data_IF_682461468224
#
_entry.id   IF_682461468224
#
_cell.length_a   1.000
_cell.length_b   1.000
_cell.length_c   1.000
_cell.angle_alpha   90.00
_cell.angle_beta   90.00
_cell.angle_gamma   90.00
#
_symmetry.space_group_name_H-M   'P 1'
#
loop_
_entity.id
_entity.type
_entity.pdbx_description
1 polymer ?
#
# COMPACT_ATOMS: atom_id res chain seq x y z
N UNK A 1 -2.69 18.41 -17.90
CA UNK A 1 -3.18 17.02 -17.28
C UNK A 1 -5.04 17.24 -16.57
N UNK A 2 -4.91 18.33 -15.79
CA UNK A 2 -6.88 18.73 -15.90
C UNK A 2 -7.63 19.24 -16.64
N UNK A 3 -6.98 19.75 -18.58
CA UNK A 3 -7.75 20.39 -19.39
C UNK A 3 -7.67 18.46 -20.60
N UNK A 4 -7.38 17.53 -19.98
CA UNK A 4 -7.51 16.30 -21.30
C UNK A 4 -8.42 15.57 -21.62
N UNK A 5 -8.87 15.71 -22.43
CA UNK A 5 -10.56 15.12 -23.06
C UNK A 5 -10.31 13.54 -23.58
N UNK A 6 -10.80 12.79 -23.44
CA UNK A 6 -11.07 12.35 -22.36
C UNK A 6 -10.39 12.43 -21.33
N UNK A 7 -11.34 12.66 -19.29
CA UNK A 7 -10.04 12.98 -18.58
C UNK A 7 -8.73 11.77 -18.38
N UNK A 8 -8.18 12.49 -17.88
CA UNK A 8 -7.01 10.95 -17.52
C UNK A 8 -6.83 10.68 -15.63
N UNK A 9 -7.62 11.31 -15.50
CA UNK A 9 -8.14 10.36 -13.81
C UNK A 9 -9.38 10.00 -14.30
N UNK A 10 -9.23 8.62 -13.26
CA UNK A 10 -9.98 7.83 -12.70
C UNK A 10 -11.33 7.89 -11.41
N UNK A 11 -12.20 7.29 -10.78
CA UNK A 11 -12.58 7.66 -9.87
C UNK A 11 -12.48 6.55 -8.74
N UNK A 12 -11.81 5.47 -9.04
CA UNK A 12 -11.55 4.20 -8.75
C UNK A 12 -10.23 3.63 -9.12
N UNK A 13 -10.02 3.02 -8.39
CA UNK A 13 -8.03 1.75 -8.87
C UNK A 13 -8.72 0.87 -9.59
N UNK A 14 -9.81 0.30 -9.42
CA UNK A 14 -10.62 -0.78 -10.36
C UNK A 14 -10.63 0.22 -11.75
N UNK A 15 -11.13 1.30 -11.69
CA UNK A 15 -11.49 2.14 -13.03
C UNK A 15 -10.41 2.08 -13.96
N UNK A 16 -9.15 2.62 -12.76
CA UNK A 16 -8.30 3.03 -13.19
C UNK A 16 -7.07 1.31 -14.24
N UNK A 17 -7.46 0.37 -13.46
CA UNK A 17 -6.87 -0.41 -14.06
C UNK A 17 -7.54 -1.10 -15.36
N UNK A 18 -9.13 -1.67 -15.25
CA UNK A 18 -9.00 -1.43 -16.29
C UNK A 18 -9.09 -0.59 -17.82
N UNK A 19 -8.91 0.37 -17.49
CA UNK A 19 -8.47 1.59 -18.55
C UNK A 19 -7.09 0.70 -18.98
N UNK A 20 -6.47 0.49 -18.25
CA UNK A 20 -5.29 0.09 -18.84
C UNK A 20 -5.17 -0.88 -19.79
N UNK A 21 -5.57 -1.92 -19.22
CA UNK A 21 -5.81 -3.10 -20.00
C UNK A 21 -6.66 -2.31 -21.24
N UNK A 22 -7.88 -1.67 -21.21
CA UNK A 22 -8.54 -1.48 -22.99
C UNK A 22 -7.97 -0.74 -23.61
N UNK A 23 -7.09 0.07 -23.39
CA UNK A 23 -5.83 1.68 -24.17
C UNK A 23 -5.06 0.51 -24.76
N UNK A 24 -5.18 -0.71 -24.66
CA UNK A 24 -3.47 -1.21 -25.12
C UNK A 24 -2.05 -0.17 -25.43
N UNK A 25 -1.24 -0.48 -24.10
CA UNK A 25 -0.43 0.68 -24.23
C UNK A 25 -0.21 1.99 -24.14
N UNK A 26 -2.02 2.87 -24.39
CA UNK A 26 -2.33 3.75 -24.45
C UNK A 26 -2.27 4.94 -23.40
N UNK A 27 -2.85 3.77 -22.17
CA UNK A 27 -2.66 4.98 -21.01
C UNK A 27 -1.80 4.08 -19.47
N UNK A 28 -1.43 4.64 -19.05
CA UNK A 28 -0.65 3.81 -17.58
C UNK A 28 -1.03 4.54 -16.19
N UNK A 29 -1.20 3.60 -15.02
CA UNK A 29 -1.89 3.94 -14.00
C UNK A 29 -1.31 4.04 -12.72
N UNK A 30 -0.82 5.32 -12.15
CA UNK A 30 -0.03 5.27 -10.63
C UNK A 30 -0.96 4.87 -9.98
N UNK A 31 -0.39 3.94 -9.37
CA UNK A 31 -1.18 3.19 -7.71
C UNK A 31 0.11 2.61 -6.99
N UNK A 32 -0.35 2.38 -5.82
CA UNK A 32 0.44 1.25 -4.94
C UNK A 32 1.02 0.79 -5.10
N UNK A 33 2.51 0.10 -4.73
CA UNK A 33 3.55 -0.95 -5.40
C UNK A 33 2.64 -2.04 -4.83
N UNK A 34 2.18 -2.17 -3.32
CA UNK A 34 1.72 -3.72 -2.61
C UNK A 34 0.28 -3.79 -4.04
N UNK A 35 -0.73 -2.85 -3.85
CA UNK A 35 -1.66 -3.33 -4.55
C UNK A 35 -1.33 -3.23 -6.48
N UNK A 36 -0.17 -2.88 -6.91
CA UNK A 36 0.10 -3.01 -8.49
C UNK A 36 1.20 -4.63 -8.37
N UNK A 37 1.48 -5.01 -7.48
CA UNK A 37 1.92 -6.36 -6.91
C UNK A 37 0.98 -7.33 -6.96
N UNK A 38 -0.23 -7.09 -6.45
CA UNK A 38 -1.39 -7.77 -6.12
C UNK A 38 -2.32 -7.72 -7.34
N UNK A 39 -2.25 -7.06 -8.06
CA UNK A 39 -3.16 -7.50 -9.74
C UNK A 39 -2.30 -7.98 -10.20
N UNK A 40 -1.30 -7.59 -10.52
CA UNK A 40 -0.09 -8.49 -11.52
C UNK A 40 -0.10 -9.86 -11.24
N UNK A 41 -0.01 -10.16 -10.33
CA UNK A 41 -0.24 -12.18 -10.29
C UNK A 41 -1.56 -12.50 -10.30
N UNK A 42 -2.81 -12.16 -10.62
CA UNK A 42 -3.78 -12.49 -11.23
C UNK A 42 -4.39 -11.61 -12.00
N UNK A 43 -3.65 -10.73 -13.22
CA UNK A 43 -4.36 -10.23 -14.18
C UNK A 43 -2.86 -10.28 -15.31
N UNK A 44 -2.76 -11.67 -15.82
CA UNK A 44 -1.18 -11.65 -16.63
C UNK A 44 -0.99 -10.64 -17.67
N UNK A 45 -2.44 -9.51 -18.22
CA UNK A 45 -2.00 -8.75 -19.22
C UNK A 45 -1.41 -7.32 -18.33
N UNK A 46 -1.17 -7.60 -17.30
CA UNK A 46 -0.62 -6.34 -16.69
C UNK A 46 0.70 -5.96 -16.25
N UNK A 47 1.45 -5.62 -16.10
CA UNK A 47 2.73 -5.16 -15.85
C UNK A 47 3.79 -3.90 -15.47
N UNK A 48 4.61 -4.13 -14.18
CA UNK A 48 4.84 -2.88 -13.69
C UNK A 48 5.96 -2.12 -14.55
N UNK A 49 5.89 -1.18 -14.63
CA UNK A 49 7.28 -0.23 -15.31
C UNK A 49 7.62 0.81 -14.53
N UNK A 50 9.32 0.64 -14.25
CA UNK A 50 9.65 1.66 -13.04
C UNK A 50 10.11 0.86 -11.58
N UNK A 51 10.22 2.09 -11.13
CA UNK A 51 10.98 1.20 -9.67
C UNK A 51 9.44 2.22 -8.78
N UNK A 52 9.60 2.20 -7.49
CA UNK A 52 9.26 3.03 -6.75
C UNK A 52 9.18 4.76 -6.31
N UNK A 53 8.50 5.14 -6.83
CA UNK A 53 8.38 6.77 -6.70
C UNK A 53 9.18 7.12 -5.65
N UNK A 54 8.99 7.06 -4.27
CA UNK A 54 9.31 7.12 -3.46
C UNK A 54 9.59 5.83 -2.23
N UNK A 55 10.21 5.91 -1.16
CA UNK A 55 11.02 4.98 -0.41
C UNK A 55 9.50 4.43 1.23
N UNK A 56 8.57 5.74 0.74
CA UNK A 56 7.39 5.36 1.99
C UNK A 56 7.00 3.85 2.20
N UNK A 57 6.54 3.32 3.31
CA UNK A 57 5.91 1.95 3.75
C UNK A 57 4.52 1.99 4.60
N UNK A 58 4.09 1.26 4.80
CA UNK A 58 3.23 0.82 5.78
C UNK A 58 3.57 1.32 7.03
N UNK A 59 2.85 1.89 8.01
CA UNK A 59 3.09 2.44 9.70
C UNK A 59 1.55 1.95 10.58
N UNK A 60 1.98 1.54 11.51
CA UNK A 60 0.91 1.67 13.04
C UNK A 60 0.35 2.82 13.32
N UNK A 61 -0.57 3.16 13.33
CA UNK A 61 -1.35 4.29 13.60
C UNK A 61 -1.38 3.96 15.22
N UNK A 62 -0.72 4.59 16.05
CA UNK A 62 -1.31 4.72 17.56
C UNK A 62 -1.78 6.12 17.98
N UNK A 63 -2.69 5.81 18.89
CA UNK A 63 -3.12 7.55 19.66
C UNK A 63 -1.84 8.02 20.34
N UNK A 64 -1.96 9.19 20.40
CA UNK A 64 -0.82 9.97 21.63
C UNK A 64 -0.50 9.44 23.05
N UNK A 65 0.10 9.28 23.78
CA UNK A 65 0.46 9.01 25.10
C UNK A 65 -0.16 10.50 26.24
N UNK A 66 -1.07 10.94 25.88
CA UNK A 66 -1.88 11.90 26.67
C UNK A 66 -3.26 12.28 26.56
N UNK A 67 -3.61 10.87 25.82
CA UNK A 67 -5.32 10.73 25.59
C UNK A 67 -5.97 10.77 26.66
N UNK A 68 -5.55 10.05 27.17
CA UNK A 68 -5.85 9.52 28.64
C UNK A 68 -6.39 10.31 29.86
N UNK A 69 -4.82 11.61 29.93
CA UNK A 69 -5.47 12.64 30.14
C UNK A 69 -6.32 13.74 29.71
N UNK A 70 -6.64 13.80 28.26
CA UNK A 70 -7.56 14.79 27.92
C UNK A 70 -8.59 13.95 28.22
N UNK A 71 -8.91 13.19 28.03
CA UNK A 71 -10.56 12.79 28.68
C UNK A 71 -10.87 12.83 30.18
N UNK A 72 -9.60 13.00 30.70
CA UNK A 72 -9.81 13.10 32.15
C UNK A 72 -9.96 14.48 32.51
N UNK A 73 -9.46 15.14 32.04
CA UNK A 73 -9.66 16.74 32.32
C UNK A 73 -10.77 17.41 31.26
N UNK A 74 -11.20 16.99 30.39
CA UNK A 74 -12.52 17.72 29.88
C UNK A 74 -12.18 19.15 28.86
N UNK A 75 -10.84 19.26 28.34
CA UNK A 75 -9.87 20.66 27.68
C UNK A 75 -9.70 19.73 26.65
N UNK A 76 -10.76 19.81 25.62
CA UNK A 76 -11.04 19.98 24.69
C UNK A 76 -9.83 21.39 24.14
N UNK A 77 -9.22 21.86 24.22
CA UNK A 77 -8.08 23.03 23.30
C UNK A 77 -7.20 22.27 22.54
N UNK A 78 -7.37 22.26 21.21
CA UNK A 78 -6.39 22.51 20.45
C UNK A 78 -5.06 23.01 19.84
N UNK A 79 -4.81 23.37 20.87
CA UNK A 79 -3.97 24.90 20.81
C UNK A 79 -2.77 24.87 21.88
N UNK A 80 -1.98 23.57 22.39
CA UNK A 80 -0.78 23.94 22.51
C UNK A 80 0.35 23.06 21.94
N UNK A 81 1.24 23.54 21.23
CA UNK A 81 2.44 22.74 21.63
C UNK A 81 3.14 22.13 21.96
N UNK A 82 2.68 21.33 22.74
CA UNK A 82 3.17 20.62 23.57
C UNK A 82 3.75 19.32 22.85
N UNK A 83 5.23 19.08 23.15
CA UNK A 83 5.67 17.73 22.47
C UNK A 83 5.29 16.32 22.42
N UNK A 84 4.13 16.13 21.42
CA UNK A 84 3.48 15.22 21.40
C UNK A 84 4.42 13.92 21.36
N UNK A 85 4.31 13.27 23.22
CA UNK A 85 5.45 12.52 23.64
C UNK A 85 4.54 11.11 22.86
N UNK A 86 5.47 10.13 22.60
CA UNK A 86 5.12 8.75 21.34
C UNK A 86 4.06 8.18 22.60
N UNK A 87 3.11 7.30 21.82
CA UNK A 87 2.23 6.76 22.76
C UNK A 87 3.36 5.29 23.48
N UNK A 88 2.83 5.42 24.74
CA UNK A 88 3.36 3.87 25.37
C UNK A 88 3.72 2.89 24.77
N UNK A 89 2.95 2.55 23.58
CA UNK A 89 2.99 1.15 22.87
C UNK A 89 4.11 1.38 21.94
N UNK A 90 4.72 2.56 21.60
CA UNK A 90 5.45 2.42 20.22
C UNK A 90 6.47 1.63 19.98
N UNK A 91 7.58 1.57 21.12
CA UNK A 91 8.30 0.80 21.49
C UNK A 91 8.18 -0.41 21.36
N UNK A 92 7.43 -0.75 22.28
CA UNK A 92 6.60 -2.78 22.44
C UNK A 92 6.28 -2.84 20.62
N UNK A 93 5.25 -2.34 20.22
CA UNK A 93 4.43 -2.78 18.44
C UNK A 93 5.95 -2.65 17.63
N UNK A 94 7.21 -1.67 17.81
CA UNK A 94 8.48 -1.63 16.78
C UNK A 94 9.22 -2.43 16.75
N UNK A 95 9.53 -2.84 17.98
CA UNK A 95 10.34 -4.37 18.91
C UNK A 95 9.44 -5.63 17.90
N UNK A 96 8.30 -5.42 18.11
CA UNK A 96 7.04 -6.87 17.55
C UNK A 96 7.57 -6.45 16.33
N UNK A 97 7.44 -5.81 15.16
CA UNK A 97 8.01 -5.48 13.97
C UNK A 97 8.91 -6.32 13.56
N UNK A 98 10.11 -5.69 14.43
CA UNK A 98 11.40 -5.65 13.91
C UNK A 98 11.40 -6.92 13.67
N UNK A 99 10.90 -8.04 15.07
CA UNK A 99 11.43 -9.54 15.27
C UNK A 99 10.82 -10.60 14.27
N UNK A 100 9.26 -9.73 13.96
CA UNK A 100 8.91 -10.52 12.87
C UNK A 100 8.94 -10.16 11.43
N UNK A 101 9.92 -8.91 11.06
CA UNK A 101 10.55 -9.08 10.13
C UNK A 101 11.54 -9.89 9.92
N UNK A 102 12.60 -10.03 11.43
CA UNK A 102 13.86 -10.78 11.04
C UNK A 102 13.79 -12.16 11.06
N UNK A 103 12.36 -12.62 11.23
CA UNK A 103 11.98 -14.37 11.50
C UNK A 103 11.30 -14.37 9.97
N UNK A 104 11.50 -13.48 9.11
CA UNK A 104 10.84 -13.88 8.11
C UNK A 104 9.70 -13.78 7.89
N UNK A 105 8.79 -13.93 8.98
CA UNK A 105 7.54 -13.74 8.99
C UNK A 105 6.48 -13.14 8.32
N UNK A 106 6.82 -11.83 8.38
CA UNK A 106 6.04 -10.76 7.32
C UNK A 106 6.37 -10.92 5.53
N UNK A 107 7.20 -11.31 5.21
CA UNK A 107 7.83 -12.08 3.75
C UNK A 107 6.58 -13.38 3.55
N UNK A 108 6.79 -14.57 4.57
CA UNK A 108 6.20 -15.33 4.66
C UNK A 108 4.28 -14.75 4.06
N UNK A 109 3.84 -14.19 5.28
CA UNK A 109 2.94 -13.74 4.41
C UNK A 109 2.17 -12.82 3.57
N UNK A 110 3.34 -12.05 3.02
CA UNK A 110 3.02 -11.68 1.68
C UNK A 110 3.23 -12.63 0.65
N UNK A 111 3.20 -13.10 0.82
CA UNK A 111 3.86 -14.86 -0.52
C UNK A 111 2.57 -15.08 -0.43
N UNK A 112 2.20 -15.49 0.56
CA UNK A 112 1.01 -16.74 1.11
C UNK A 112 -0.33 -16.06 0.46
N UNK A 113 -0.34 -14.68 1.04
CA UNK A 113 -1.32 -13.46 0.46
C UNK A 113 -1.76 -13.01 -0.81
N UNK A 114 -0.37 -12.70 -1.52
CA UNK A 114 -0.65 -12.22 -3.04
C UNK A 114 -0.26 -13.14 -4.26
N UNK A 115 0.64 -14.61 -3.59
CA UNK A 115 0.97 -15.34 -4.97
C UNK A 115 -0.13 -16.62 -4.25
N UNK A 116 -0.12 -17.19 -3.27
CA UNK A 116 -0.74 -18.37 -3.16
C UNK A 116 -2.48 -18.17 -2.74
N UNK A 117 -2.93 -17.36 -2.07
CA UNK A 117 -4.24 -17.26 -2.17
C UNK A 117 -4.60 -16.61 -2.95
N UNK A 118 -6.43 -16.75 -3.52
CA UNK A 118 -7.15 -15.90 -3.95
C UNK A 118 -6.97 -15.49 -5.68
N UNK A 119 -6.38 -16.75 -5.72
CA UNK A 119 -5.82 -16.67 -7.52
C UNK A 119 -4.78 -16.43 -7.95
N UNK A 120 -3.67 -16.18 -6.57
CA UNK A 120 -2.27 -15.46 -6.98
C UNK A 120 -1.54 -16.57 -7.49
N UNK A 121 -0.81 -16.02 -8.61
CA UNK A 121 0.30 -16.56 -8.67
C UNK A 121 0.25 -17.77 -10.40
N UNK A 122 -0.85 -17.02 -10.95
CA UNK A 122 -1.57 -17.67 -12.04
C UNK A 122 -0.79 -17.17 -13.40
N UNK A 123 0.20 -15.93 -13.06
CA UNK A 123 0.91 -15.41 -13.78
C UNK A 123 2.57 -15.77 -14.69
N UNK A 124 2.86 -16.67 -13.18
CA UNK A 124 4.37 -17.24 -13.32
C UNK A 124 4.65 -18.42 -14.75
N UNK A 125 3.58 -17.95 -15.50
CA UNK A 125 4.02 -19.24 -16.96
C UNK A 125 3.14 -18.38 -17.83
N UNK A 126 4.28 -17.11 -18.53
CA UNK A 126 3.99 -17.14 -19.98
C UNK A 126 5.31 -16.10 -20.17
N UNK A 127 6.42 -16.20 -19.71
CA UNK A 127 7.53 -15.21 -20.47
C UNK A 127 7.97 -16.22 -21.45
N UNK A 128 8.19 -17.13 -21.61
CA UNK A 128 9.10 -17.63 -22.66
C UNK A 128 8.35 -18.09 -24.03
N UNK A 129 7.47 -17.43 -24.40
CA UNK A 129 6.81 -17.61 -26.00
C UNK A 129 6.45 -15.74 -26.58
N UNK A 130 7.30 -15.01 -26.23
CA UNK A 130 7.47 -13.85 -26.97
C UNK A 130 8.29 -13.46 -27.65
N UNK A 131 8.69 -14.22 -28.62
CA UNK A 131 9.90 -13.77 -29.46
C UNK A 131 9.06 -14.36 -31.09
#
# INVERSE_FOLDING_TARGET
MESAKPSVYTSSNSEGIDRVRKEDGLYAFFMEAASIEYHIERKCDLTQIGGLLDSKGYGVALPPSNYILLILTNKLSCKTHASISDSPYTKAISAGILRLQEKGTLQTLKVKWWKEMHGGGRCLVSFENCF
#
